data_IF_349195012030
#
_entry.id   IF_349195012030
#
_cell.length_a   1.000
_cell.length_b   1.000
_cell.length_c   1.000
_cell.angle_alpha   90.00
_cell.angle_beta   90.00
_cell.angle_gamma   90.00
#
_symmetry.space_group_name_H-M   'P 1'
#
loop_
_entity.id
_entity.type
_entity.pdbx_description
1 polymer ?
#
# COMPACT_ATOMS: atom_id res chain seq x y z
N UNK A 1 11.93 23.26 -24.83
CA UNK A 1 11.89 21.68 -25.75
C UNK A 1 11.54 22.11 -26.96
N UNK A 2 12.52 21.44 -27.61
CA UNK A 2 12.45 21.79 -29.32
C UNK A 2 11.36 20.77 -30.19
N UNK A 3 10.29 20.97 -30.75
CA UNK A 3 8.87 20.38 -30.82
C UNK A 3 9.79 19.38 -32.02
N UNK A 4 10.76 19.64 -32.83
CA UNK A 4 11.11 18.91 -33.93
C UNK A 4 11.79 17.61 -33.69
N UNK A 5 11.85 16.94 -32.44
CA UNK A 5 12.33 15.25 -32.49
C UNK A 5 11.04 14.47 -31.87
N UNK A 6 10.10 15.18 -31.65
CA UNK A 6 8.69 14.14 -31.74
C UNK A 6 7.95 13.46 -32.84
N UNK A 7 8.70 14.32 -34.46
CA UNK A 7 7.91 13.76 -35.43
C UNK A 7 9.38 12.88 -36.12
N UNK A 8 10.41 12.71 -35.44
CA UNK A 8 10.93 11.33 -36.13
C UNK A 8 11.13 9.79 -35.16
N UNK A 9 9.59 9.96 -34.34
CA UNK A 9 9.86 8.74 -33.29
C UNK A 9 8.44 7.82 -33.57
N UNK A 10 8.97 6.93 -34.92
CA UNK A 10 8.03 6.08 -34.98
C UNK A 10 7.27 5.45 -33.73
N UNK A 11 6.49 4.35 -34.26
CA UNK A 11 5.64 3.75 -32.80
C UNK A 11 6.48 2.82 -32.10
N UNK A 12 7.49 2.43 -31.91
CA UNK A 12 8.51 1.85 -31.87
C UNK A 12 8.87 2.71 -30.51
N UNK A 13 9.51 3.90 -29.84
CA UNK A 13 9.93 4.91 -29.65
C UNK A 13 8.93 5.05 -28.14
N UNK A 14 7.51 5.26 -28.81
CA UNK A 14 6.57 5.36 -27.81
C UNK A 14 6.13 4.06 -26.99
N UNK A 15 5.95 3.01 -27.76
CA UNK A 15 5.91 1.67 -27.18
C UNK A 15 7.13 1.23 -26.19
N UNK A 16 8.23 1.49 -26.68
CA UNK A 16 9.72 1.35 -25.88
C UNK A 16 9.67 2.12 -24.41
N UNK A 17 9.43 3.27 -24.34
CA UNK A 17 9.40 4.03 -22.91
C UNK A 17 8.21 3.51 -22.30
N UNK A 18 6.66 3.03 -22.89
CA UNK A 18 5.72 2.43 -21.89
C UNK A 18 6.63 1.20 -21.57
N UNK A 19 6.84 0.42 -22.11
CA UNK A 19 7.21 -0.97 -21.75
C UNK A 19 8.29 -0.83 -20.74
N UNK A 20 9.36 0.11 -20.11
CA UNK A 20 9.87 0.98 -19.22
C UNK A 20 9.45 1.02 -18.04
N UNK A 21 8.30 1.70 -18.33
CA UNK A 21 7.34 2.26 -17.25
C UNK A 21 6.74 1.34 -16.23
N UNK A 22 6.19 0.32 -17.29
CA UNK A 22 5.69 -1.17 -16.35
C UNK A 22 6.63 -1.95 -15.82
N UNK A 23 8.16 -2.12 -16.03
CA UNK A 23 8.83 -3.07 -15.46
C UNK A 23 9.12 -2.56 -13.58
N UNK A 24 9.40 -1.48 -13.65
CA UNK A 24 9.92 -0.44 -12.22
C UNK A 24 8.75 -0.59 -11.17
N UNK A 25 7.75 -1.51 -11.28
CA UNK A 25 6.37 -1.25 -11.08
C UNK A 25 5.57 -2.42 -9.94
N UNK A 26 6.06 -3.32 -10.09
CA UNK A 26 6.17 -4.43 -9.12
C UNK A 26 6.09 -4.10 -7.62
N UNK A 27 5.93 -5.48 -7.17
CA UNK A 27 6.77 -5.70 -5.80
C UNK A 27 8.06 -5.84 -5.81
N UNK A 28 8.46 -4.94 -4.45
CA UNK A 28 9.92 -5.47 -3.90
C UNK A 28 9.95 -7.02 -3.31
N UNK A 29 9.66 -7.36 -2.21
CA UNK A 29 9.45 -8.71 -2.38
C UNK A 29 8.68 -9.25 -3.18
N UNK A 30 9.02 -11.35 -2.63
CA UNK A 30 8.12 -12.46 -3.10
C UNK A 30 6.89 -12.06 -2.50
N UNK A 31 5.80 -12.58 -2.65
CA UNK A 31 4.44 -12.78 -2.09
C UNK A 31 4.18 -14.22 -1.71
N UNK A 32 4.58 -14.89 -0.47
CA UNK A 32 4.74 -16.06 -0.09
C UNK A 32 3.31 -16.57 -0.97
N UNK A 33 3.30 -17.69 -1.85
CA UNK A 33 2.12 -18.61 -2.05
C UNK A 33 1.86 -19.04 -0.33
N UNK A 34 0.18 -18.56 -0.46
CA UNK A 34 -0.58 -19.30 0.43
C UNK A 34 -0.97 -20.74 0.14
N UNK A 35 -0.47 -21.76 1.06
CA UNK A 35 -1.46 -22.95 0.62
C UNK A 35 -2.85 -22.82 1.13
N UNK A 36 -3.83 -24.14 0.82
CA UNK A 36 -5.25 -24.44 1.01
C UNK A 36 -5.27 -24.48 2.85
N UNK A 37 -4.28 -25.12 3.06
CA UNK A 37 -4.24 -24.92 4.58
C UNK A 37 -4.06 -23.25 4.88
N UNK A 38 -3.28 -22.80 4.69
CA UNK A 38 -3.27 -20.99 5.00
C UNK A 38 -4.11 -20.48 4.78
N UNK A 39 -4.96 -20.52 3.47
CA UNK A 39 -6.64 -20.09 3.23
C UNK A 39 -7.82 -19.97 4.15
N UNK A 40 -7.41 -21.65 4.02
CA UNK A 40 -8.90 -22.31 5.36
C UNK A 40 -8.47 -21.60 6.81
N UNK A 41 -7.31 -21.87 7.14
CA UNK A 41 -6.92 -21.09 8.32
C UNK A 41 -7.53 -19.53 8.89
N UNK A 42 -6.90 -18.88 7.67
CA UNK A 42 -7.78 -17.51 7.51
C UNK A 42 -9.02 -17.17 7.41
N UNK A 43 -9.93 -17.98 6.36
CA UNK A 43 -11.03 -17.70 6.61
C UNK A 43 -12.01 -18.44 7.53
N UNK A 44 -11.26 -19.05 9.07
CA UNK A 44 -12.05 -19.68 9.54
C UNK A 44 -11.73 -18.52 11.16
N UNK A 45 -10.52 -17.45 10.45
CA UNK A 45 -10.48 -16.30 11.49
C UNK A 45 -11.26 -15.14 10.91
N UNK A 46 -11.18 -15.15 9.66
CA UNK A 46 -11.89 -14.44 9.17
C UNK A 46 -13.51 -14.09 9.87
N UNK A 47 -14.22 -15.25 9.75
CA UNK A 47 -15.21 -15.96 10.33
C UNK A 47 -15.76 -15.67 11.80
N UNK A 48 -14.53 -15.76 12.65
CA UNK A 48 -14.61 -15.76 13.77
C UNK A 48 -14.60 -14.13 14.69
N UNK A 49 -14.12 -13.37 13.52
CA UNK A 49 -14.10 -11.82 13.60
C UNK A 49 -14.69 -11.15 13.57
N UNK A 50 -15.72 -11.94 12.43
CA UNK A 50 -17.08 -11.41 11.85
C UNK A 50 -18.52 -11.74 12.39
N UNK A 51 -18.09 -12.53 13.30
CA UNK A 51 -19.37 -12.86 14.20
C UNK A 51 -19.60 -12.40 15.40
N UNK A 52 -20.31 -11.79 15.61
CA UNK A 52 -20.34 -11.35 17.07
C UNK A 52 -20.67 -11.94 18.36
N UNK A 53 -20.65 -13.61 18.32
CA UNK A 53 -20.97 -14.38 19.22
C UNK A 53 -19.56 -14.74 19.55
N UNK A 54 -18.16 -14.99 18.59
CA UNK A 54 -17.16 -15.76 18.74
C UNK A 54 -16.20 -14.76 18.49
N UNK A 55 -16.18 -13.03 18.19
CA UNK A 55 -15.54 -11.99 18.07
C UNK A 55 -15.09 -11.70 19.64
N UNK A 56 -13.69 -11.55 20.03
CA UNK A 56 -13.33 -11.66 21.36
C UNK A 56 -13.43 -10.15 21.34
N UNK A 57 -13.96 -9.87 22.38
CA UNK A 57 -13.91 -8.45 23.13
C UNK A 57 -12.99 -8.61 23.79
N UNK A 58 -12.12 -7.09 23.13
CA UNK A 58 -10.84 -6.79 23.67
C UNK A 58 -11.47 -5.68 24.94
N UNK A 59 -10.03 -5.68 25.71
CA UNK A 59 -10.35 -4.44 26.84
C UNK A 59 -10.07 -2.88 26.45
N UNK A 60 -11.52 -2.82 26.15
CA UNK A 60 -11.46 -1.18 25.46
C UNK A 60 -10.30 -0.29 26.50
N UNK A 61 -9.39 0.30 26.47
CA UNK A 61 -8.38 0.69 27.36
C UNK A 61 -9.25 2.63 27.50
N UNK A 62 -8.93 3.24 28.16
CA UNK A 62 -9.26 4.76 28.17
C UNK A 62 -7.78 5.08 27.69
N UNK A 63 -8.29 6.76 27.08
CA UNK A 63 -7.28 7.53 26.73
C UNK A 63 -5.91 7.30 26.76
N UNK A 64 -6.13 7.65 28.16
CA UNK A 64 -4.31 7.49 28.59
C UNK A 64 -3.77 6.58 28.59
N UNK A 65 -4.40 4.99 28.63
CA UNK A 65 -3.68 3.95 29.12
C UNK A 65 -3.38 3.48 27.38
N UNK A 66 -4.28 3.72 26.35
CA UNK A 66 -4.27 3.22 25.26
C UNK A 66 -2.80 3.79 24.78
N UNK A 67 -3.07 5.48 24.90
CA UNK A 67 -1.63 5.99 24.69
C UNK A 67 -0.40 5.49 24.85
N UNK A 68 -0.01 5.09 26.25
CA UNK A 68 1.05 5.00 26.61
C UNK A 68 0.78 3.27 26.45
N UNK A 69 -0.10 2.46 26.09
CA UNK A 69 0.33 1.07 25.28
C UNK A 69 0.90 1.18 23.77
N UNK A 70 0.52 2.39 23.09
CA UNK A 70 0.79 2.63 21.85
C UNK A 70 2.63 3.15 22.20
N UNK A 71 2.46 4.06 22.81
CA UNK A 71 3.95 4.87 22.72
C UNK A 71 4.90 3.16 23.21
N UNK A 72 4.49 2.18 24.42
CA UNK A 72 5.40 0.95 24.05
C UNK A 72 5.37 0.08 23.04
N UNK A 73 4.37 0.16 22.55
CA UNK A 73 4.65 -0.60 21.04
C UNK A 73 5.68 0.04 19.84
N UNK A 74 5.69 1.14 20.03
CA UNK A 74 6.61 2.34 18.84
C UNK A 74 7.66 1.87 19.56
N UNK A 75 8.32 1.70 20.87
CA UNK A 75 9.35 1.66 21.43
C UNK A 75 10.09 0.61 20.97
N UNK A 76 9.69 -0.43 20.97
CA UNK A 76 9.94 -1.61 20.27
C UNK A 76 10.02 -2.31 19.03
N UNK A 77 9.01 -1.27 18.19
CA UNK A 77 9.03 -1.63 16.63
C UNK A 77 9.53 -0.41 16.07
N UNK A 78 9.84 0.44 16.20
CA UNK A 78 10.25 1.50 15.22
C UNK A 78 11.72 1.33 15.46
N UNK A 79 12.82 0.58 16.50
CA UNK A 79 14.08 0.28 16.08
C UNK A 79 14.20 -0.47 15.55
N UNK A 80 13.30 -1.69 15.20
CA UNK A 80 13.44 -2.84 14.15
C UNK A 80 13.16 -2.74 13.26
N UNK A 81 12.23 -1.73 12.93
CA UNK A 81 11.38 -1.37 10.99
C UNK A 81 12.43 -0.51 10.56
N UNK A 82 12.92 0.32 11.65
CA UNK A 82 14.57 1.14 10.83
C UNK A 82 15.19 0.52 10.55
N UNK A 83 15.55 -0.78 11.28
CA UNK A 83 16.86 -1.11 10.77
C UNK A 83 16.43 -1.97 9.50
N UNK A 84 15.62 -3.04 9.50
CA UNK A 84 15.05 -3.28 8.38
C UNK A 84 15.06 -2.59 7.31
N UNK A 85 14.16 -1.36 7.10
CA UNK A 85 14.62 -0.40 6.15
C UNK A 85 15.80 -0.21 5.99
N UNK A 86 16.92 0.38 6.58
CA UNK A 86 18.01 0.62 6.73
C UNK A 86 18.98 -0.66 5.62
N UNK A 87 19.01 -1.92 6.12
CA UNK A 87 19.33 -3.07 5.51
C UNK A 87 18.70 -2.98 3.78
N UNK A 88 17.39 -3.28 3.95
CA UNK A 88 16.70 -3.48 2.99
C UNK A 88 17.04 -2.53 2.04
N UNK A 89 17.03 -0.79 2.23
CA UNK A 89 17.31 -0.08 1.20
C UNK A 89 18.94 1.00 0.82
N UNK A 90 19.90 -0.21 1.99
CA UNK A 90 21.67 -0.22 1.34
C UNK A 90 21.82 0.47 0.41
N UNK A 91 21.07 0.06 -1.11
CA UNK A 91 21.35 -0.37 -1.89
C UNK A 91 21.22 1.29 -2.70
N UNK A 92 20.39 1.86 -2.09
CA UNK A 92 19.35 2.82 -2.80
C UNK A 92 20.07 4.40 -1.70
N UNK A 93 20.61 5.16 -2.56
CA UNK A 93 20.82 6.10 -2.22
C UNK A 93 20.07 7.16 -1.92
N UNK A 94 20.37 7.85 -0.35
CA UNK A 94 19.17 8.95 0.56
C UNK A 94 18.07 8.26 0.62
N UNK A 95 17.75 6.95 0.79
CA UNK A 95 16.61 6.70 1.23
C UNK A 95 16.35 6.72 2.74
N UNK A 96 15.49 7.31 3.10
CA UNK A 96 14.81 8.17 4.48
C UNK A 96 14.41 7.01 5.06
N UNK A 97 14.86 6.16 6.54
CA UNK A 97 14.48 4.85 7.07
C UNK A 97 14.39 5.93 8.11
N UNK A 98 14.29 7.28 8.75
CA UNK A 98 14.10 7.79 9.71
C UNK A 98 12.57 8.24 10.08
N UNK A 99 11.71 7.45 10.27
CA UNK A 99 10.03 7.96 10.45
C UNK A 99 9.86 8.35 11.54
N UNK A 100 9.37 9.12 11.45
CA UNK A 100 8.33 10.15 12.43
C UNK A 100 6.99 9.27 12.88
N UNK A 101 6.85 8.22 13.98
CA UNK A 101 5.76 8.37 14.26
C UNK A 101 5.01 9.23 15.18
N UNK A 102 3.68 9.24 14.82
CA UNK A 102 2.88 10.61 15.55
C UNK A 102 1.54 10.08 15.76
N UNK A 103 0.83 10.78 16.70
CA UNK A 103 -0.63 10.57 16.60
C UNK A 103 -1.24 11.56 16.13
N UNK A 104 -2.05 11.39 15.26
CA UNK A 104 -2.80 12.61 14.28
C UNK A 104 -4.27 13.39 15.03
N UNK A 105 -4.33 13.94 16.00
CA UNK A 105 -5.29 14.18 16.27
C UNK A 105 -6.64 15.17 15.36
N UNK A 106 -6.28 15.92 14.20
CA UNK A 106 -7.10 16.42 12.85
C UNK A 106 -7.86 15.51 12.58
N UNK A 107 -7.73 14.30 12.37
CA UNK A 107 -8.65 13.08 11.91
C UNK A 107 -9.94 12.63 13.00
N UNK A 108 -11.39 12.77 13.05
CA UNK A 108 -11.74 11.95 14.25
C UNK A 108 -12.08 10.57 14.06
N UNK A 109 -11.72 10.17 12.75
CA UNK A 109 -11.87 8.13 12.54
C UNK A 109 -10.71 7.20 13.06
N UNK A 110 -11.14 6.15 13.20
CA UNK A 110 -10.01 4.91 13.16
C UNK A 110 -9.28 5.11 11.51
N UNK A 111 -7.84 5.46 12.13
CA UNK A 111 -7.12 5.53 10.62
C UNK A 111 -5.83 5.42 11.32
N UNK A 112 -4.73 4.77 10.56
CA UNK A 112 -3.42 4.25 10.36
C UNK A 112 -3.02 4.67 9.05
N UNK A 113 -1.93 5.44 8.92
CA UNK A 113 -1.33 5.91 7.48
C UNK A 113 -0.04 6.23 7.34
N UNK A 114 0.80 6.22 6.22
CA UNK A 114 2.09 6.77 6.04
C UNK A 114 1.86 7.39 4.67
N UNK A 115 2.26 8.50 5.07
CA UNK A 115 2.60 9.83 4.16
C UNK A 115 4.05 10.65 4.25
N UNK A 116 4.29 11.51 4.04
CA UNK A 116 5.21 12.69 4.35
C UNK A 116 5.12 14.06 4.88
N UNK A 117 5.99 14.64 5.96
CA UNK A 117 5.78 15.95 5.90
C UNK A 117 6.18 16.87 5.21
N UNK A 118 6.16 18.50 5.66
CA UNK A 118 6.01 19.47 4.79
C UNK A 118 8.02 19.60 4.59
N UNK A 119 8.63 18.84 5.18
CA UNK A 119 9.69 18.72 5.18
C UNK A 119 10.62 17.56 3.80
N UNK A 120 9.43 16.73 3.79
CA UNK A 120 9.90 15.21 2.62
C UNK A 120 10.23 14.01 3.88
N UNK A 121 10.10 14.43 5.14
CA UNK A 121 10.52 13.30 6.41
C UNK A 121 8.96 11.99 6.33
N UNK A 122 9.57 11.18 5.89
CA UNK A 122 7.73 10.07 6.20
C UNK A 122 8.10 9.94 7.61
N UNK A 123 6.45 9.74 7.12
CA UNK A 123 5.60 9.74 8.76
C UNK A 123 4.86 8.66 8.74
N UNK A 124 4.67 8.34 9.52
CA UNK A 124 3.37 7.07 10.22
C UNK A 124 2.75 7.98 11.15
N UNK A 125 1.32 7.88 11.21
CA UNK A 125 0.31 8.40 11.74
C UNK A 125 -0.72 7.44 11.76
N UNK A 126 -0.65 7.81 13.65
CA UNK A 126 -2.15 7.29 13.68
C UNK A 126 -3.43 8.25 14.74
N UNK A 127 -4.47 7.55 14.43
CA UNK A 127 -5.46 8.49 15.11
C UNK A 127 -5.75 7.44 16.57
N UNK A 128 -6.22 8.71 17.54
CA UNK A 128 -6.55 8.43 18.63
C UNK A 128 -7.81 7.22 18.42
N UNK A 129 -9.04 7.32 17.53
CA UNK A 129 -9.53 6.41 17.81
C UNK A 129 -8.98 4.98 17.30
N UNK A 130 -8.09 4.55 16.56
CA UNK A 130 -7.68 3.76 16.22
C UNK A 130 -6.47 3.41 17.37
N UNK A 131 -5.41 3.97 17.76
CA UNK A 131 -5.28 3.60 19.09
C UNK A 131 -6.23 3.24 19.97
N UNK A 132 -7.21 3.46 20.54
CA UNK A 132 -8.28 2.84 21.30
C UNK A 132 -9.05 2.00 21.00
N UNK A 133 -9.35 1.74 19.67
CA UNK A 133 -9.82 0.67 18.75
C UNK A 133 -8.88 -0.83 19.25
N UNK A 134 -7.66 -0.39 19.52
CA UNK A 134 -6.72 -2.08 19.32
C UNK A 134 -7.12 -2.79 20.41
N UNK A 135 -7.47 -4.14 20.19
CA UNK A 135 -7.82 -4.90 21.84
C UNK A 135 -6.87 -5.43 22.34
N UNK A 136 -5.25 -5.83 21.70
CA UNK A 136 -4.26 -6.14 22.38
C UNK A 136 -2.93 -4.98 22.10
N UNK A 137 -1.49 -5.22 22.38
CA UNK A 137 -0.64 -4.49 21.76
C UNK A 137 0.07 -5.14 20.32
N UNK A 138 0.00 -6.62 20.09
CA UNK A 138 -0.06 -7.42 18.58
C UNK A 138 -0.67 -6.59 17.48
N UNK A 139 -1.87 -5.98 17.70
CA UNK A 139 -2.77 -5.44 16.44
C UNK A 139 -1.85 -3.93 16.47
N UNK A 140 -1.34 -3.88 17.25
CA UNK A 140 -1.17 -2.09 17.11
C UNK A 140 0.45 -2.06 16.47
N UNK A 141 0.75 -3.46 16.70
CA UNK A 141 2.77 -3.11 16.41
C UNK A 141 2.05 -4.14 14.85
N UNK A 142 1.60 -4.88 14.83
CA UNK A 142 1.06 -5.44 13.27
C UNK A 142 0.95 -3.77 12.26
N UNK A 143 -0.09 -3.22 12.91
CA UNK A 143 -0.88 -1.99 11.91
C UNK A 143 0.52 -1.38 11.75
N UNK A 144 1.44 -1.23 12.98
CA UNK A 144 2.84 -0.13 12.99
C UNK A 144 3.58 -0.40 11.70
N UNK A 145 3.16 -2.00 12.26
CA UNK A 145 4.53 -2.85 10.99
C UNK A 145 4.24 -2.42 9.19
N UNK A 146 2.80 -2.96 9.05
CA UNK A 146 2.20 -2.30 7.75
C UNK A 146 2.29 -1.24 7.26
N UNK A 147 2.19 -0.24 8.21
CA UNK A 147 2.19 1.02 7.56
C UNK A 147 4.03 1.61 7.39
N UNK A 148 4.72 1.11 8.35
CA UNK A 148 6.55 0.67 7.93
C UNK A 148 6.73 0.06 6.41
N UNK A 149 5.64 -1.03 6.65
CA UNK A 149 5.82 -2.18 5.12
C UNK A 149 5.43 -0.76 3.51
N UNK A 150 4.59 -0.16 3.87
CA UNK A 150 4.29 0.95 3.09
C UNK A 150 5.14 1.94 2.41
N UNK A 151 6.08 2.32 3.23
CA UNK A 151 7.07 3.18 2.96
C UNK A 151 8.14 2.38 2.66
N UNK A 152 8.64 1.47 3.16
CA UNK A 152 9.69 0.14 2.86
C UNK A 152 9.46 -0.18 1.16
N UNK A 153 8.37 -0.34 1.18
CA UNK A 153 7.81 -0.98 -0.34
C UNK A 153 7.57 0.00 -1.23
N UNK A 154 7.86 1.26 -0.51
CA UNK A 154 7.62 2.48 -1.56
C UNK A 154 6.32 2.55 -2.48
N UNK A 155 5.22 2.00 -1.86
CA UNK A 155 4.01 1.94 -2.42
C UNK A 155 3.29 3.49 -3.05
N UNK A 156 3.60 4.28 -1.88
CA UNK A 156 2.87 5.93 -2.52
C UNK A 156 3.67 6.18 -3.86
N UNK A 157 5.01 5.85 -4.49
CA UNK A 157 6.07 6.43 -4.88
C UNK A 157 5.54 5.94 -6.36
N UNK A 158 5.74 4.06 -6.07
CA UNK A 158 5.39 3.19 -7.49
C UNK A 158 3.77 3.44 -7.53
N UNK A 159 2.75 3.49 -6.74
CA UNK A 159 1.26 3.76 -7.06
C UNK A 159 1.22 5.54 -8.21
N UNK A 160 2.14 6.62 -7.71
CA UNK A 160 2.17 7.76 -8.40
C UNK A 160 2.92 7.25 -9.84
N UNK A 161 3.83 6.56 -9.78
CA UNK A 161 4.23 5.99 -11.30
C UNK A 161 3.09 5.57 -12.21
N UNK A 162 2.84 4.35 -11.90
CA UNK A 162 1.76 3.47 -12.31
C UNK A 162 0.40 4.49 -12.51
N UNK A 163 -0.18 5.66 -12.08
CA UNK A 163 -0.85 6.87 -11.84
C UNK A 163 -0.80 7.84 -13.53
N UNK A 164 0.58 7.98 -13.04
CA UNK A 164 1.06 8.76 -13.98
C UNK A 164 1.35 7.80 -15.72
N UNK A 165 1.90 6.51 -15.54
CA UNK A 165 1.26 5.74 -16.87
C UNK A 165 0.20 5.40 -16.97
N UNK A 166 -0.84 4.79 -16.03
CA UNK A 166 -2.18 5.11 -16.85
C UNK A 166 -2.56 6.27 -17.45
N UNK A 167 -1.73 7.43 -17.29
CA UNK A 167 -2.70 8.97 -17.75
C UNK A 167 -2.00 8.79 -18.92
N UNK A 168 -0.89 8.50 -19.27
CA UNK A 168 -0.20 8.83 -20.30
C UNK A 168 -0.63 7.72 -21.07
N UNK A 169 -0.96 6.57 -21.25
CA UNK A 169 -1.20 5.58 -22.22
C UNK A 169 -2.80 5.76 -22.73
N UNK A 170 -3.68 6.21 -21.87
CA UNK A 170 -4.88 6.31 -21.84
C UNK A 170 -5.10 7.80 -22.86
N UNK A 171 -3.86 8.87 -22.35
CA UNK A 171 -4.02 10.40 -23.09
C UNK A 171 -4.02 9.74 -24.74
N UNK A 172 -2.58 9.02 -24.46
CA UNK A 172 -1.78 8.77 -26.29
C UNK A 172 -2.91 7.79 -26.99
N UNK A 173 -4.06 6.70 -26.28
CA UNK A 173 -4.62 6.26 -27.18
C UNK A 173 -6.02 7.38 -27.67
N UNK A 174 -7.00 8.19 -26.56
CA UNK A 174 -6.84 9.26 -27.12
C UNK A 174 -6.88 10.26 -27.94
N UNK A 175 -5.85 10.94 -27.94
CA UNK A 175 -5.42 12.01 -28.84
C UNK A 175 -5.20 11.04 -30.40
N UNK A 176 -4.47 9.79 -30.12
CA UNK A 176 -4.49 9.28 -31.63
C UNK A 176 -6.24 8.81 -31.64
N UNK A 177 -7.13 8.58 -31.80
CA UNK A 177 -8.36 8.51 -31.96
C UNK A 177 -8.44 9.93 -32.30
N UNK A 178 -8.49 10.64 -32.03
CA UNK A 178 -8.72 12.34 -32.04
C UNK A 178 -7.90 12.34 -33.50
N UNK A 179 -6.85 12.23 -33.70
CA UNK A 179 -6.11 12.15 -34.65
C UNK A 179 -6.85 11.60 -36.06
N UNK A 180 -6.72 10.49 -36.12
CA UNK A 180 -7.41 9.54 -36.73
C UNK A 180 -9.31 9.72 -37.49
N UNK A 181 -9.71 10.04 -36.33
CA UNK A 181 -10.95 11.24 -36.74
C UNK A 181 -11.15 12.37 -37.47
N UNK A 182 -10.14 13.36 -36.89
CA UNK A 182 -9.31 14.45 -37.87
C UNK A 182 -9.17 13.86 -39.21
N UNK A 183 -8.31 12.99 -39.19
CA UNK A 183 -7.74 12.71 -40.88
C UNK A 183 -9.07 12.25 -41.40
N UNK A 184 -10.32 11.53 -41.14
CA UNK A 184 -11.38 11.10 -41.72
C UNK A 184 -12.16 11.98 -42.20
N UNK A 185 -11.99 12.76 -41.23
CA UNK A 185 -13.05 14.23 -41.51
C UNK A 185 -12.73 15.48 -41.34
N UNK A 186 -12.27 15.97 -42.00
CA UNK A 186 -11.04 17.68 -41.50
C UNK A 186 -12.25 18.41 -41.24
N UNK A 187 -13.41 18.69 -41.34
CA UNK A 187 -14.72 19.39 -41.43
C UNK A 187 -15.36 19.50 -39.95
N UNK A 188 -14.58 18.09 -38.99
CA UNK A 188 -15.35 17.66 -37.82
C UNK A 188 -15.34 18.70 -37.28
N UNK A 189 -16.36 18.98 -36.11
CA UNK A 189 -16.25 20.00 -34.66
C UNK A 189 -15.27 19.04 -34.10
N UNK A 190 -14.62 20.14 -33.42
CA UNK A 190 -13.78 19.88 -32.48
C UNK A 190 -13.78 20.10 -30.81
N UNK A 191 -15.15 20.87 -31.32
CA UNK A 191 -15.50 21.43 -29.17
C UNK A 191 -15.11 20.34 -28.44
N UNK A 192 -14.34 20.31 -27.21
CA UNK A 192 -14.46 19.14 -26.20
C UNK A 192 -13.34 18.22 -26.39
N UNK A 193 -12.31 18.20 -27.42
CA UNK A 193 -11.49 17.79 -27.48
C UNK A 193 -10.56 17.28 -26.26
N UNK A 194 -9.84 18.76 -26.25
CA UNK A 194 -8.93 18.82 -24.84
C UNK A 194 -9.53 18.04 -23.44
N UNK A 195 -10.64 18.81 -23.00
CA UNK A 195 -11.52 18.50 -22.06
C UNK A 195 -11.85 16.27 -22.34
N UNK A 196 -12.02 16.04 -23.65
CA UNK A 196 -12.24 14.57 -23.66
C UNK A 196 -10.82 13.90 -22.88
N UNK A 197 -9.56 14.73 -24.04
CA UNK A 197 -8.32 14.14 -23.20
C UNK A 197 -7.94 14.17 -21.80
N UNK A 198 -8.08 15.47 -21.05
CA UNK A 198 -8.26 15.04 -19.79
C UNK A 198 -8.58 14.14 -18.91
N UNK A 199 -9.94 14.34 -19.58
CA UNK A 199 -10.80 13.11 -18.79
C UNK A 199 -10.67 11.38 -19.03
N UNK A 200 -10.02 11.81 -19.93
CA UNK A 200 -9.49 10.33 -20.38
C UNK A 200 -7.70 10.16 -19.28
N UNK A 201 -7.15 10.77 -19.47
CA UNK A 201 -5.61 10.80 -18.78
C UNK A 201 -6.21 10.71 -16.93
N UNK A 202 -7.10 11.29 -16.57
CA UNK A 202 -7.17 11.15 -15.71
C UNK A 202 -8.13 10.20 -15.28
N UNK A 203 -9.19 9.46 -16.15
CA UNK A 203 -9.98 7.97 -16.39
C UNK A 203 -8.31 6.82 -16.09
N UNK A 204 -7.22 7.34 -16.67
CA UNK A 204 -6.06 6.12 -16.89
C UNK A 204 -5.05 6.61 -15.61
N UNK A 205 -5.30 7.85 -14.74
CA UNK A 205 -4.47 7.54 -13.86
C UNK A 205 -5.04 7.20 -12.33
N UNK A 206 -6.62 6.51 -12.43
CA UNK A 206 -7.41 6.08 -11.89
C UNK A 206 -7.16 4.75 -11.65
N UNK A 207 -7.53 4.04 -12.82
CA UNK A 207 -6.90 3.03 -13.31
C UNK A 207 -5.38 2.23 -12.96
N UNK A 208 -4.55 3.21 -13.09
CA UNK A 208 -3.22 3.35 -12.78
C UNK A 208 -2.88 2.72 -11.34
N UNK A 209 -3.18 3.62 -10.38
CA UNK A 209 -3.47 3.91 -9.01
C UNK A 209 -4.39 2.69 -8.62
N UNK A 210 -5.11 1.68 -9.05
CA UNK A 210 -6.12 0.83 -8.47
C UNK A 210 -5.30 -1.01 -8.73
N UNK A 211 -4.38 -0.40 -9.95
CA UNK A 211 -3.69 -1.97 -10.68
C UNK A 211 -3.06 -2.75 -9.69
N UNK A 212 -2.56 -2.29 -8.94
CA UNK A 212 -1.58 -2.42 -7.87
C UNK A 212 -1.91 -2.58 -6.21
N UNK A 213 -2.95 -1.70 -6.04
CA UNK A 213 -3.23 -1.60 -4.98
C UNK A 213 -3.37 -2.57 -3.79
N UNK A 214 -4.17 -3.55 -3.88
CA UNK A 214 -4.06 -5.09 -2.93
C UNK A 214 -2.49 -5.67 -3.06
N UNK A 215 -2.18 -5.62 -4.19
CA UNK A 215 -0.56 -6.17 -4.09
C UNK A 215 0.25 -5.60 -3.10
N UNK A 216 0.11 -4.41 -3.11
CA UNK A 216 1.15 -3.01 -2.01
C UNK A 216 0.26 -3.35 -0.39
N UNK A 217 -1.11 -3.88 -0.14
CA UNK A 217 -1.28 -4.06 0.49
C UNK A 217 -1.13 -5.77 1.15
N UNK A 218 -0.73 -6.52 0.18
CA UNK A 218 -0.13 -7.83 0.89
C UNK A 218 1.61 -7.96 0.86
N UNK A 219 1.80 -7.05 0.04
CA UNK A 219 3.60 -6.94 0.95
C UNK A 219 3.99 -5.65 1.68
N UNK A 220 2.88 -5.15 2.24
CA UNK A 220 2.76 -4.46 3.46
C UNK A 220 2.47 -5.78 4.05
N UNK A 221 1.76 -6.15 4.38
CA UNK A 221 1.49 -7.47 5.07
C UNK A 221 2.53 -8.46 5.30
N UNK A 222 3.73 -8.73 4.26
CA UNK A 222 4.59 -9.34 4.24
C UNK A 222 5.64 -8.88 4.99
N UNK A 223 6.27 -7.38 5.02
CA UNK A 223 7.18 -6.56 5.35
C UNK A 223 6.55 -6.70 6.95
N UNK A 224 5.22 -6.18 7.27
CA UNK A 224 4.63 -5.78 8.58
C UNK A 224 4.77 -7.44 9.70
N UNK A 225 4.72 -8.54 8.68
CA UNK A 225 4.89 -9.40 9.87
C UNK A 225 6.24 -9.79 10.25
N UNK A 226 7.22 -9.70 9.26
CA UNK A 226 8.59 -9.74 9.45
C UNK A 226 9.12 -8.79 10.76
N UNK A 227 8.73 -7.42 10.50
CA UNK A 227 9.09 -6.29 11.61
C UNK A 227 8.33 -6.93 12.82
N UNK A 228 7.00 -7.02 12.63
CA UNK A 228 6.07 -7.29 14.16
C UNK A 228 6.73 -8.58 14.70
N UNK A 229 7.28 -9.40 13.99
CA UNK A 229 7.57 -10.90 14.72
C UNK A 229 9.13 -10.61 15.15
N UNK A 230 9.69 -9.91 15.01
CA UNK A 230 10.72 -9.28 15.04
C UNK A 230 11.27 -7.93 16.59
N UNK A 231 10.11 -7.50 16.63
CA UNK A 231 10.29 -7.03 17.39
C UNK A 231 9.18 -7.69 18.90
N UNK A 232 9.26 -9.03 18.64
CA UNK A 232 8.50 -9.81 19.87
C UNK A 232 6.83 -9.81 20.19
N UNK A 233 6.69 -9.14 18.65
CA UNK A 233 4.82 -9.38 18.98
C UNK A 233 4.40 -10.73 18.13
N UNK A 234 3.39 -11.20 18.22
CA UNK A 234 2.22 -12.11 17.52
C UNK A 234 1.99 -11.02 16.16
N UNK A 235 2.59 -11.64 14.87
CA UNK A 235 1.69 -11.14 13.46
C UNK A 235 0.44 -11.70 13.61
N UNK A 236 0.48 -13.05 13.66
CA UNK A 236 -0.80 -13.82 13.30
C UNK A 236 -1.81 -13.27 13.93
N UNK A 237 -1.65 -12.81 15.24
CA UNK A 237 -2.49 -12.60 16.18
C UNK A 237 -3.16 -10.92 16.32
N UNK A 238 -2.16 -9.87 15.48
CA UNK A 238 -1.81 -8.79 15.16
C UNK A 238 -2.92 -8.42 14.00
N UNK A 239 -2.80 -9.30 12.94
CA UNK A 239 -3.40 -9.18 11.81
C UNK A 239 -4.87 -9.63 11.73
N UNK A 240 -5.18 -10.05 12.88
CA UNK A 240 -6.66 -10.52 13.03
C UNK A 240 -7.41 -9.04 13.26
N UNK A 241 -7.16 -8.19 13.44
CA UNK A 241 -7.69 -6.78 12.91
C UNK A 241 -7.97 -6.36 11.87
N UNK A 242 -7.75 -6.85 10.97
CA UNK A 242 -7.99 -6.59 9.42
C UNK A 242 -9.36 -7.87 9.25
N UNK A 243 -9.36 -8.60 9.91
CA UNK A 243 -10.55 -9.39 9.80
C UNK A 243 -11.82 -9.22 10.43
N UNK A 244 -11.88 -7.96 11.23
CA UNK A 244 -13.38 -7.30 11.59
C UNK A 244 -14.06 -6.56 10.65
N UNK A 245 -14.87 -6.54 10.99
CA UNK A 245 -16.32 -5.77 10.44
C UNK A 245 -15.58 -4.35 10.90
N UNK A 246 -16.29 -3.57 10.36
CA UNK A 246 -16.25 -2.36 9.99
C UNK A 246 -16.63 -1.45 8.94
N UNK A 247 -17.26 -0.09 8.96
CA UNK A 247 -17.53 0.37 7.34
C UNK A 247 -16.63 0.89 7.03
N UNK A 248 -16.56 1.10 5.58
CA UNK A 248 -15.18 1.85 4.62
C UNK A 248 -15.52 3.52 4.61
N UNK A 249 -16.61 3.48 5.10
CA UNK A 249 -17.04 5.26 5.23
C UNK A 249 -17.36 5.68 6.92
N UNK A 250 -16.66 6.98 7.33
CA UNK A 250 -17.76 7.22 8.01
C UNK A 250 -18.93 8.48 8.16
N UNK A 251 -19.65 8.54 8.78
CA UNK A 251 -20.91 9.33 8.41
C UNK A 251 -20.85 10.64 7.67
N UNK A 252 -19.81 11.15 7.60
CA UNK A 252 -19.04 12.68 6.58
C UNK A 252 -19.15 12.34 5.68
N UNK A 253 -18.66 10.99 5.00
CA UNK A 253 -18.02 10.52 3.81
C UNK A 253 -16.63 10.41 3.90
N UNK A 254 -15.73 10.64 4.58
CA UNK A 254 -14.33 10.25 5.10
C UNK A 254 -14.30 8.68 5.11
N UNK A 255 -13.11 7.94 4.17
CA UNK A 255 -12.62 7.04 4.50
C UNK A 255 -11.86 6.50 5.64
N UNK A 256 -12.53 5.68 6.08
CA UNK A 256 -12.13 5.08 7.25
C UNK A 256 -10.45 3.93 7.12
N UNK A 257 -9.98 3.38 7.85
CA UNK A 257 -8.98 2.53 7.87
C UNK A 257 -9.40 1.47 6.80
N UNK A 258 -10.63 0.95 6.50
CA UNK A 258 -10.67 -0.30 6.02
C UNK A 258 -11.38 0.16 4.66
N UNK A 259 -11.51 1.86 4.37
CA UNK A 259 -11.64 2.55 3.19
C UNK A 259 -10.55 2.58 2.54
N UNK A 260 -9.49 2.66 3.32
CA UNK A 260 -8.04 3.24 2.71
C UNK A 260 -7.27 1.55 2.87
N UNK A 261 -7.60 0.73 3.53
CA UNK A 261 -6.76 -0.65 3.77
C UNK A 261 -7.97 -1.67 3.84
N UNK A 262 -8.69 -2.12 2.23
CA UNK A 262 -9.89 -3.28 2.83
C UNK A 262 -9.20 -4.40 3.10
N UNK A 263 -10.30 -5.29 3.64
CA UNK A 263 -10.33 -6.47 4.75
C UNK A 263 -10.33 -7.38 3.45
N UNK A 264 -9.52 -8.66 3.72
CA UNK A 264 -9.55 -9.24 2.87
C UNK A 264 -8.86 -10.72 3.44
N UNK A 265 -9.70 -11.77 2.99
CA UNK A 265 -8.60 -13.26 3.59
C UNK A 265 -7.83 -13.42 3.30
N UNK A 266 -6.99 -13.16 1.96
CA UNK A 266 -6.28 -13.18 1.45
C UNK A 266 -4.91 -12.68 2.30
N UNK A 267 -5.20 -11.24 2.67
CA UNK A 267 -3.83 -11.11 3.45
C UNK A 267 -3.68 -11.91 4.86
N UNK A 268 -4.67 -12.34 5.38
CA UNK A 268 -4.56 -12.75 6.32
C UNK A 268 -3.70 -14.23 6.30
N UNK A 269 -3.95 -15.20 4.87
CA UNK A 269 -3.48 -16.37 4.48
C UNK A 269 -1.86 -15.64 4.01
N UNK A 270 -1.71 -14.51 3.82
CA UNK A 270 -0.21 -13.92 2.87
C UNK A 270 0.47 -14.14 4.31
N UNK A 271 -0.14 -13.22 5.73
CA UNK A 271 0.48 -13.54 7.05
C UNK A 271 1.57 -14.71 7.14
N UNK A 272 -0.15 -15.82 7.04
CA UNK A 272 0.69 -16.79 7.58
C UNK A 272 1.46 -17.46 6.74
N UNK A 273 1.24 -17.63 5.85
CA UNK A 273 2.61 -18.17 4.62
C UNK A 273 4.03 -17.14 4.68
N UNK A 274 4.27 -16.11 5.56
CA UNK A 274 5.06 -15.16 5.96
C UNK A 274 5.74 -16.01 6.96
N UNK A 275 4.80 -16.07 7.90
CA UNK A 275 5.16 -16.62 8.99
C UNK A 275 6.12 -18.08 8.95
N UNK A 276 5.39 -19.15 8.51
CA UNK A 276 5.65 -20.41 7.98
C UNK A 276 7.24 -20.51 7.44
N UNK A 277 7.35 -19.24 5.67
CA UNK A 277 8.52 -18.83 4.98
C UNK A 277 9.65 -18.45 5.97
N UNK A 278 9.75 -17.08 7.52
CA UNK A 278 10.58 -16.90 8.54
C UNK A 278 10.72 -17.43 9.05
N UNK A 279 10.11 -18.76 9.33
CA UNK A 279 10.31 -19.75 10.58
C UNK A 279 11.48 -21.30 9.82
N UNK A 280 11.00 -21.45 8.22
CA UNK A 280 12.07 -22.15 7.50
C UNK A 280 13.21 -21.36 6.74
N UNK A 281 13.48 -20.24 6.91
CA UNK A 281 14.15 -19.21 5.77
C UNK A 281 15.15 -18.97 6.81
N UNK A 282 14.68 -18.24 8.30
CA UNK A 282 15.49 -17.27 9.00
C UNK A 282 14.88 -16.03 8.76
N UNK A 283 14.46 -15.31 7.48
CA UNK A 283 14.67 -14.14 6.82
C UNK A 283 13.22 -13.75 5.62
N UNK A 284 13.05 -12.75 5.00
CA UNK A 284 12.37 -12.81 3.73
C UNK A 284 13.18 -12.70 2.50
N UNK A 285 12.09 -13.16 1.23
CA UNK A 285 12.83 -13.56 0.16
C UNK A 285 12.16 -12.17 -0.70
N UNK A 286 13.63 -11.87 -1.33
CA UNK A 286 13.29 -10.60 -2.34
C UNK A 286 13.24 -11.28 -3.88
N UNK A 287 12.51 -10.45 -4.26
CA UNK A 287 12.93 -10.11 -5.95
C UNK A 287 13.76 -10.30 -6.33
N UNK A 288 14.45 -11.58 -7.28
CA UNK A 288 15.72 -11.04 -8.33
C UNK A 288 15.54 -9.73 -9.18
N UNK A 289 15.93 -8.89 -8.56
CA UNK A 289 16.53 -7.69 -9.96
C UNK A 289 16.80 -8.47 -11.29
N UNK A 290 15.91 -8.44 -12.05
CA UNK A 290 17.12 -8.60 -13.64
C UNK A 290 18.06 -8.01 -14.27
N UNK A 291 18.35 -7.40 -13.49
CA UNK A 291 20.06 -6.78 -13.94
C UNK A 291 20.89 -7.17 -13.79
N UNK A 292 20.76 -8.96 -12.84
CA UNK A 292 22.26 -10.07 -12.79
C UNK A 292 21.94 -10.21 -14.51
N UNK A 293 22.38 -10.05 -15.44
CA UNK A 293 22.68 -10.17 -16.33
C UNK A 293 23.48 -9.75 -17.32
#
# INVERSE_FOLDING_TARGET
>A
MNLSILKKSGPGVIAAFALGLLAACGTTYDLPEASEGHASAAQAMFAEEQNPATAKSGRKLSGTLSTRQFRRVVSRVEPVAERFCRQETAEQENFNCDILIRIDRSFPGKNAYQTYDDAGRPVVAFTPAMIQDARNPDELAFVLGHEMGHHIGQHQHKQQQQAMAGALIMGAMTAYGQAQANAANPYRYRGGEQRALQNSMDAGAGIGKMAYSQTYELESDVIGTAITRAAGYDPVKGARFFARPEEKRLGNGALSFWGTHPPDEKRLATVLATMESIEATGGLARKKTSDGQ
#
